data_IF_439501309368
#
_entry.id   IF_439501309368
#
_cell.length_a   1.000
_cell.length_b   1.000
_cell.length_c   1.000
_cell.angle_alpha   90.00
_cell.angle_beta   90.00
_cell.angle_gamma   90.00
#
_symmetry.space_group_name_H-M   'P 1'
#
loop_
_entity.id
_entity.type
_entity.pdbx_description
1 polymer ?
#
# COMPACT_ATOMS: atom_id res chain seq x y z
N UNK A 1 -23.73 7.40 12.04
CA UNK A 1 -21.99 7.26 11.60
C UNK A 1 -21.81 6.94 10.65
N UNK A 2 -21.91 5.61 10.11
CA UNK A 2 -21.13 5.18 9.06
C UNK A 2 -21.50 5.76 7.85
N UNK A 3 -23.20 6.11 7.60
CA UNK A 3 -23.70 7.24 6.80
C UNK A 3 -23.12 8.29 6.14
N UNK A 4 -22.49 9.14 7.50
CA UNK A 4 -21.60 10.09 7.72
C UNK A 4 -20.38 10.25 6.90
N UNK A 5 -19.97 9.22 7.59
CA UNK A 5 -18.45 8.80 7.66
C UNK A 5 -18.21 8.22 5.89
N UNK A 6 -19.38 7.81 5.34
CA UNK A 6 -19.26 7.36 4.06
C UNK A 6 -18.93 8.26 3.13
N UNK A 7 -19.75 9.05 3.62
CA UNK A 7 -20.64 10.35 2.42
C UNK A 7 -18.97 11.49 2.71
N UNK A 8 -18.53 11.35 3.68
CA UNK A 8 -17.21 12.53 3.67
C UNK A 8 -15.91 11.63 3.28
N UNK A 9 -16.00 10.45 3.14
CA UNK A 9 -14.58 9.89 2.44
C UNK A 9 -14.80 9.53 1.28
N UNK A 10 -16.01 9.64 0.72
CA UNK A 10 -16.31 9.75 -0.51
C UNK A 10 -15.90 11.20 -1.01
N UNK A 11 -16.17 12.18 -0.52
CA UNK A 11 -15.82 13.23 -1.11
C UNK A 11 -13.49 13.52 -1.34
N UNK A 12 -13.65 12.76 -0.36
CA UNK A 12 -12.05 12.75 -0.12
C UNK A 12 -11.67 11.63 -1.72
N UNK A 13 -12.48 11.19 -1.76
CA UNK A 13 -12.44 10.43 -3.05
C UNK A 13 -11.84 8.72 -2.99
N UNK A 14 -11.86 8.03 -1.65
CA UNK A 14 -12.24 6.70 -1.50
C UNK A 14 -13.56 6.23 -1.76
N UNK A 15 -13.90 5.18 -2.79
CA UNK A 15 -14.84 4.09 -2.55
C UNK A 15 -15.68 4.16 -1.46
N UNK A 16 -16.72 3.88 -1.22
CA UNK A 16 -17.51 3.74 1.07
C UNK A 16 -17.30 1.86 0.45
N UNK A 17 -17.57 1.44 -1.09
CA UNK A 17 -18.02 0.27 -1.04
C UNK A 17 -16.50 -0.73 -0.22
N UNK A 18 -15.71 -0.08 -0.69
CA UNK A 18 -14.01 -0.91 -0.50
C UNK A 18 -13.84 -0.65 1.09
N UNK A 19 -14.44 0.12 1.41
CA UNK A 19 -13.88 0.16 3.29
C UNK A 19 -14.63 -0.50 4.30
N UNK A 20 -14.25 -1.64 5.44
CA UNK A 20 -15.06 -2.11 6.12
C UNK A 20 -15.22 -1.17 7.40
N UNK A 21 -16.35 -1.26 7.83
CA UNK A 21 -17.00 -0.20 8.94
C UNK A 21 -16.94 -1.29 10.07
N UNK A 22 -16.20 -1.70 10.70
CA UNK A 22 -15.97 -2.31 12.11
C UNK A 22 -16.26 -1.47 13.21
N UNK A 23 -17.67 -1.94 14.50
CA UNK A 23 -17.72 -1.65 15.26
C UNK A 23 -16.98 -2.64 16.17
N UNK A 24 -16.38 -1.53 17.34
CA UNK A 24 -14.76 -1.88 18.05
C UNK A 24 -15.20 -1.62 19.42
N UNK A 25 -14.63 -1.99 20.80
CA UNK A 25 -14.23 -1.85 22.14
C UNK A 25 -12.54 -1.66 21.99
N UNK A 26 -11.84 -0.81 21.79
CA UNK A 26 -10.57 -1.02 21.85
C UNK A 26 -10.01 -1.16 23.19
N UNK A 27 -10.92 -0.82 24.36
CA UNK A 27 -11.09 -1.16 25.64
C UNK A 27 -11.01 -2.49 26.15
N UNK A 28 -12.05 -2.76 25.87
CA UNK A 28 -12.22 -4.65 26.08
C UNK A 28 -12.61 -5.46 25.23
N UNK A 29 -11.89 -5.02 24.05
CA UNK A 29 -10.64 -5.98 23.03
C UNK A 29 -12.52 -6.23 22.02
N UNK A 30 -13.58 -5.57 22.05
CA UNK A 30 -14.74 -6.38 21.39
C UNK A 30 -14.38 -6.24 20.34
N UNK A 31 -14.87 -7.14 19.50
CA UNK A 31 -14.45 -7.34 17.42
C UNK A 31 -12.87 -6.77 17.32
N UNK A 32 -11.90 -7.27 18.16
CA UNK A 32 -10.57 -6.86 17.98
C UNK A 32 -10.27 -7.81 17.27
N UNK A 33 -9.97 -8.96 17.64
CA UNK A 33 -9.70 -10.49 17.35
C UNK A 33 -10.58 -11.56 17.07
N UNK A 34 -11.73 -11.45 17.75
CA UNK A 34 -12.67 -12.00 17.85
C UNK A 34 -14.16 -11.73 17.84
N UNK A 35 -15.63 -11.88 17.93
CA UNK A 35 -16.59 -11.59 17.64
C UNK A 35 -17.02 -10.88 19.18
N UNK A 36 -17.25 -10.10 19.13
CA UNK A 36 -18.27 -9.74 20.31
C UNK A 36 -19.32 -10.05 20.77
N UNK A 37 -19.57 -10.77 22.06
CA UNK A 37 -21.27 -11.52 22.37
C UNK A 37 -22.37 -10.28 22.62
N UNK A 38 -21.15 -8.88 22.71
CA UNK A 38 -22.20 -7.63 23.43
C UNK A 38 -22.46 -7.18 21.89
N UNK A 39 -22.56 -7.50 20.79
CA UNK A 39 -22.80 -6.88 19.65
C UNK A 39 -23.43 -8.01 18.57
N UNK A 40 -24.56 -8.80 19.23
CA UNK A 40 -25.76 -9.68 18.47
C UNK A 40 -25.79 -9.41 17.22
N UNK A 41 -26.18 -7.92 17.68
CA UNK A 41 -26.87 -7.37 16.31
C UNK A 41 -25.92 -7.09 14.86
N UNK A 42 -24.72 -6.59 14.76
CA UNK A 42 -23.95 -6.94 14.20
C UNK A 42 -23.14 -8.21 13.06
N UNK A 43 -24.06 -8.39 12.30
CA UNK A 43 -23.51 -9.49 11.43
C UNK A 43 -22.32 -9.64 10.44
N UNK A 44 -21.22 -8.92 10.65
CA UNK A 44 -20.18 -8.40 9.84
C UNK A 44 -19.96 -7.01 8.85
N UNK A 45 -18.93 -6.57 8.58
CA UNK A 45 -18.51 -6.43 7.47
C UNK A 45 -18.57 -6.71 6.22
N UNK A 46 -18.91 -6.11 4.89
CA UNK A 46 -18.14 -6.48 3.80
C UNK A 46 -17.39 -5.60 2.85
N UNK A 47 -17.02 -5.57 1.94
CA UNK A 47 -16.31 -4.77 0.94
C UNK A 47 -15.77 -5.34 -0.36
N UNK A 48 -16.41 -4.36 -1.38
CA UNK A 48 -16.43 -4.41 -2.88
C UNK A 48 -15.52 -3.56 -3.43
N UNK A 49 -14.98 -4.88 -4.44
CA UNK A 49 -13.50 -3.93 -5.01
C UNK A 49 -13.13 -4.75 -6.20
N UNK A 50 -12.60 -3.90 -7.23
CA UNK A 50 -12.31 -4.80 -8.50
C UNK A 50 -11.35 -6.52 -8.73
N UNK A 51 -10.61 -5.77 -7.47
CA UNK A 51 -9.62 -6.53 -7.43
C UNK A 51 -9.88 -7.73 -6.56
N UNK A 52 -10.76 -8.10 -5.90
CA UNK A 52 -11.42 -9.08 -4.72
C UNK A 52 -12.35 -8.43 -4.05
N UNK A 53 -13.40 -9.31 -3.43
CA UNK A 53 -14.41 -8.70 -2.62
C UNK A 53 -13.91 -9.23 -0.97
N UNK A 54 -14.06 -8.92 -0.02
CA UNK A 54 -13.83 -9.48 1.63
C UNK A 54 -15.06 -8.83 2.52
N UNK A 55 -14.87 -10.48 3.69
CA UNK A 55 -15.49 -9.97 4.37
C UNK A 55 -15.62 -10.76 5.45
N UNK A 56 -15.89 -9.99 6.99
CA UNK A 56 -15.84 -10.63 8.17
C UNK A 56 -16.12 -9.91 9.23
N UNK A 57 -15.61 -10.09 10.43
CA UNK A 57 -16.64 -9.60 11.62
C UNK A 57 -15.43 -8.72 12.63
N UNK A 58 -14.50 -9.48 12.44
CA UNK A 58 -13.73 -8.90 13.73
C UNK A 58 -12.35 -7.66 12.67
N UNK A 59 -12.10 -6.91 13.66
CA UNK A 59 -10.78 -5.47 12.65
C UNK A 59 -9.83 -6.61 12.59
N UNK A 60 -9.66 -7.48 12.74
CA UNK A 60 -8.22 -8.78 12.41
C UNK A 60 -8.71 -8.88 10.81
N UNK A 61 -10.17 -9.60 10.97
CA UNK A 61 -10.37 -9.75 9.63
C UNK A 61 -10.29 -9.01 8.61
N UNK A 62 -10.65 -7.88 9.24
CA UNK A 62 -10.37 -6.42 7.79
C UNK A 62 -9.14 -6.05 7.41
N UNK A 63 -8.14 -6.35 8.25
CA UNK A 63 -6.63 -6.07 8.12
C UNK A 63 -6.39 -7.26 7.00
N UNK A 64 -6.73 -8.74 7.82
CA UNK A 64 -6.14 -9.41 6.57
C UNK A 64 -7.16 -9.68 5.21
N UNK A 65 -8.08 -8.64 5.23
CA UNK A 65 -8.39 -8.38 4.09
C UNK A 65 -8.40 -7.44 2.91
N UNK A 66 -6.94 -6.46 3.46
CA UNK A 66 -6.04 -5.62 2.83
C UNK A 66 -5.94 -6.26 1.57
N UNK A 67 -5.95 -5.95 0.46
CA UNK A 67 -5.05 -6.70 -0.73
C UNK A 67 -3.95 -6.08 -0.76
N UNK A 68 -2.72 -6.69 -1.01
CA UNK A 68 -1.25 -6.33 -1.33
C UNK A 68 -1.20 -5.37 -2.52
N UNK A 69 -0.19 -4.63 -1.94
CA UNK A 69 -0.39 -2.94 -2.95
C UNK A 69 0.01 -4.04 -4.65
N UNK A 70 -0.05 -3.74 -5.07
CA UNK A 70 0.74 -4.24 -6.64
C UNK A 70 2.12 -3.08 -7.29
N UNK A 71 2.86 -4.20 -6.98
CA UNK A 71 3.97 -3.65 -7.01
C UNK A 71 4.00 -3.03 -8.81
N UNK A 72 4.84 -1.58 -8.72
CA UNK A 72 4.52 -0.79 -9.82
C UNK A 72 5.61 -1.46 -11.13
N UNK A 73 5.54 -2.37 -11.60
CA UNK A 73 7.07 -2.82 -11.96
C UNK A 73 6.91 -2.72 -13.75
N UNK A 74 5.05 -2.28 -14.26
CA UNK A 74 5.33 -1.78 -15.48
C UNK A 74 5.28 -0.19 -15.68
N UNK A 75 5.72 0.44 -14.55
CA UNK A 75 5.93 1.76 -14.54
C UNK A 75 7.25 2.15 -14.48
N UNK A 76 7.41 3.33 -15.66
CA UNK A 76 9.05 3.88 -15.69
C UNK A 76 9.84 3.59 -14.68
N UNK A 77 11.18 3.23 -14.77
CA UNK A 77 12.15 2.96 -13.85
C UNK A 77 12.06 4.86 -12.92
N UNK A 78 11.81 4.75 -12.03
CA UNK A 78 12.63 5.77 -10.50
C UNK A 78 13.08 5.18 -9.57
N UNK A 79 14.02 5.46 -9.28
CA UNK A 79 15.45 4.65 -8.28
C UNK A 79 15.73 6.51 -7.35
N UNK A 80 15.15 6.86 -6.71
CA UNK A 80 15.67 8.12 -5.97
C UNK A 80 17.15 7.55 -4.75
N UNK A 81 18.28 8.03 -5.17
CA UNK A 81 19.58 7.90 -4.61
C UNK A 81 19.55 8.50 -3.37
N UNK A 82 19.60 7.47 -2.26
CA UNK A 82 20.01 7.58 -0.83
C UNK A 82 21.74 7.96 -0.34
N UNK A 83 22.81 7.24 -1.38
CA UNK A 83 24.19 7.49 -1.44
C UNK A 83 24.63 7.88 -2.44
N UNK A 84 26.25 7.90 -2.63
CA UNK A 84 26.64 7.67 -3.75
C UNK A 84 27.83 7.58 -3.13
N UNK A 85 28.51 6.20 -3.41
CA UNK A 85 30.11 5.78 -3.41
C UNK A 85 30.97 5.83 -4.70
N UNK A 86 32.37 6.07 -4.29
CA UNK A 86 33.69 5.99 -4.83
C UNK A 86 34.27 4.37 -4.47
N UNK A 87 34.12 3.60 -5.09
CA UNK A 87 35.00 2.16 -4.81
C UNK A 87 36.29 2.31 -5.56
N UNK A 88 37.58 1.73 -4.97
CA UNK A 88 38.63 1.43 -5.95
C UNK A 88 38.80 0.29 -6.62
N UNK A 89 38.72 0.24 -7.67
CA UNK A 89 38.56 -0.16 -9.04
C UNK A 89 37.43 -0.85 -9.47
N UNK A 90 36.51 -0.09 -9.01
CA UNK A 90 34.84 -0.40 -9.95
C UNK A 90 34.13 0.91 -10.06
N UNK A 91 34.41 1.90 -9.75
CA UNK A 91 33.88 3.34 -9.78
C UNK A 91 33.10 3.82 -8.76
N UNK A 92 32.02 5.11 -9.52
CA UNK A 92 30.74 5.39 -9.24
C UNK A 92 29.69 4.47 -8.51
N UNK A 93 29.40 3.99 -7.31
CA UNK A 93 28.10 3.70 -7.26
C UNK A 93 27.30 4.10 -6.40
N UNK A 94 26.08 4.78 -7.13
CA UNK A 94 24.79 4.79 -6.17
C UNK A 94 23.97 3.97 -5.69
N UNK A 95 23.43 4.32 -4.60
CA UNK A 95 22.34 3.53 -4.08
C UNK A 95 21.18 4.02 -3.39
N UNK A 96 20.38 3.10 -3.75
CA UNK A 96 18.81 3.62 -3.58
C UNK A 96 17.69 2.63 -3.55
N UNK A 97 16.50 2.51 -3.73
CA UNK A 97 15.49 2.16 -3.24
C UNK A 97 14.46 2.29 -5.14
N UNK A 98 14.55 0.69 -5.42
CA UNK A 98 13.52 1.53 -6.65
C UNK A 98 12.20 1.18 -6.14
N UNK A 99 11.35 2.48 -6.64
CA UNK A 99 9.97 2.99 -5.79
C UNK A 99 8.88 2.70 -7.37
N UNK A 100 9.80 2.61 -8.58
CA UNK A 100 8.83 1.98 -10.05
C UNK A 100 9.75 1.45 -11.10
N UNK A 101 9.20 0.54 -11.84
CA UNK A 101 9.61 0.30 -12.81
C UNK A 101 10.88 -1.46 -12.01
N UNK A 102 11.86 -1.32 -13.42
CA UNK A 102 12.76 -2.20 -12.82
C UNK A 102 13.94 -1.67 -13.40
N UNK A 103 15.23 -2.28 -12.75
CA UNK A 103 16.42 -1.66 -13.06
C UNK A 103 17.04 -3.45 -13.48
N UNK A 104 17.83 -3.34 -14.92
CA UNK A 104 18.91 -4.35 -15.25
C UNK A 104 20.05 -3.60 -15.23
N UNK A 105 20.98 -4.83 -15.28
CA UNK A 105 22.49 -4.09 -16.28
C UNK A 105 22.56 -4.24 -17.68
N UNK A 106 22.89 -3.13 -18.36
CA UNK A 106 22.78 -2.88 -19.81
C UNK A 106 21.94 -1.81 -19.88
N UNK A 107 21.03 -1.51 -18.74
CA UNK A 107 19.95 -0.32 -19.06
C UNK A 107 20.94 0.68 -19.19
N UNK A 108 20.26 1.70 -20.11
CA UNK A 108 20.65 3.00 -20.06
C UNK A 108 19.60 3.99 -19.46
N UNK A 109 20.14 4.61 -18.65
CA UNK A 109 19.35 5.41 -17.46
C UNK A 109 19.79 6.85 -17.53
N UNK A 110 19.03 8.04 -17.13
CA UNK A 110 18.98 9.39 -17.22
C UNK A 110 18.76 9.62 -15.44
N UNK A 111 19.80 9.86 -14.95
CA UNK A 111 20.15 10.86 -13.73
C UNK A 111 19.39 12.44 -13.57
N UNK A 112 17.92 12.35 -13.18
CA UNK A 112 17.63 13.95 -12.73
C UNK A 112 18.63 14.25 -11.63
N UNK A 113 18.51 15.84 -11.44
CA UNK A 113 18.20 16.86 -12.65
C UNK A 113 18.97 17.31 -13.26
N UNK A 114 20.48 16.35 -13.33
CA UNK A 114 21.43 17.20 -13.70
C UNK A 114 21.75 16.10 -15.24
N UNK A 115 20.38 15.56 -15.89
CA UNK A 115 20.27 14.93 -17.37
C UNK A 115 21.33 14.25 -17.36
N UNK A 116 22.26 13.20 -16.65
CA UNK A 116 23.36 12.59 -17.20
C UNK A 116 22.84 11.48 -17.51
N UNK A 117 23.18 10.54 -18.61
CA UNK A 117 23.04 9.23 -19.33
C UNK A 117 24.07 7.98 -19.15
N UNK A 118 24.15 7.42 -18.95
CA UNK A 118 24.60 6.52 -18.57
C UNK A 118 24.31 5.13 -18.33
N UNK A 119 25.18 4.08 -19.09
CA UNK A 119 24.82 2.30 -19.23
C UNK A 119 25.07 1.66 -17.42
N UNK A 120 24.21 1.08 -16.92
CA UNK A 120 24.15 0.10 -15.96
C UNK A 120 24.73 -0.53 -15.91
N UNK A 121 26.46 -0.70 -15.77
CA UNK A 121 26.99 -1.70 -15.70
C UNK A 121 26.93 -3.45 -15.03
#
# INVERSE_FOLDING_TARGET
>A
ITKEVSAYIKKIGYNPASVAFVPISGWHGDNMLEPSTNMGWFKGWKVERKEGNGSGVTLLDALDAILPPSRPTDKPLRLPLQDVYKIGGIGTVPVGRVETGVLKPGMVVTFAPANVTTEVK
#
